data_IF_008749051295
#
_entry.id   IF_008749051295
#
_cell.length_a   1.000
_cell.length_b   1.000
_cell.length_c   1.000
_cell.angle_alpha   90.00
_cell.angle_beta   90.00
_cell.angle_gamma   90.00
#
_symmetry.space_group_name_H-M   'P 1'
#
loop_
_entity.id
_entity.type
_entity.pdbx_description
1 polymer ?
#
# COMPACT_ATOMS: atom_id res chain seq x y z
N UNK A 1 -11.20 -1.34 2.23
CA UNK A 1 -10.64 -1.32 1.39
C UNK A 1 -11.05 -1.07 -0.20
N UNK A 2 -10.85 -2.09 -1.06
CA UNK A 2 -11.72 -1.88 -2.65
C UNK A 2 -12.89 -1.66 -2.75
N UNK A 3 -13.72 -2.41 -1.86
CA UNK A 3 -15.09 -1.85 -1.67
C UNK A 3 -15.37 -0.30 -1.16
N UNK A 4 -14.93 0.19 -0.45
CA UNK A 4 -14.61 1.36 -0.02
C UNK A 4 -14.73 2.53 -1.07
N UNK A 5 -13.44 2.14 -1.91
CA UNK A 5 -12.96 3.07 -2.51
C UNK A 5 -13.69 2.76 -4.11
N UNK A 6 -14.06 1.74 -4.63
CA UNK A 6 -14.94 1.72 -5.12
C UNK A 6 -16.17 2.18 -5.17
N UNK A 7 -16.88 2.40 -3.90
CA UNK A 7 -18.22 3.11 -3.79
C UNK A 7 -17.78 4.24 -3.73
N UNK A 8 -17.29 4.92 -3.16
CA UNK A 8 -17.05 6.80 -3.23
C UNK A 8 -17.05 6.76 -4.70
N UNK A 9 -15.68 6.13 -5.51
CA UNK A 9 -15.85 6.10 -7.05
C UNK A 9 -17.39 6.30 -7.85
N UNK A 10 -18.39 5.70 -7.30
CA UNK A 10 -19.88 5.48 -7.69
C UNK A 10 -19.69 4.04 -8.48
N UNK A 11 -18.51 3.49 -8.41
CA UNK A 11 -18.31 2.41 -9.35
C UNK A 11 -19.06 1.09 -8.54
N UNK A 12 -19.52 1.22 -7.31
CA UNK A 12 -20.34 -0.11 -6.67
C UNK A 12 -21.76 1.05 -6.04
N UNK A 13 -22.79 -0.15 -5.95
CA UNK A 13 -23.83 0.78 -5.35
C UNK A 13 -24.64 0.26 -4.30
N UNK A 14 -24.95 0.16 -3.00
CA UNK A 14 -25.61 -0.53 -2.23
C UNK A 14 -26.94 -0.33 -1.61
N UNK A 15 -28.01 -1.17 -1.90
CA UNK A 15 -29.44 -0.50 -1.31
C UNK A 15 -28.86 -0.21 0.23
N UNK A 16 -29.85 0.92 0.41
CA UNK A 16 -30.00 1.94 1.51
C UNK A 16 -30.80 1.32 2.68
N UNK A 17 -31.31 0.07 2.25
CA UNK A 17 -31.94 -0.85 3.26
C UNK A 17 -30.78 -2.07 4.10
N UNK A 18 -29.67 -2.48 3.11
CA UNK A 18 -28.63 -3.27 3.59
C UNK A 18 -28.04 -2.81 4.05
N UNK A 19 -28.25 -3.15 5.81
CA UNK A 19 -27.04 -3.20 6.80
C UNK A 19 -27.67 -4.33 8.08
N UNK A 20 -27.03 -5.31 8.02
CA UNK A 20 -25.42 -5.32 7.59
C UNK A 20 -25.35 -5.59 6.14
N UNK A 21 -23.77 -5.88 5.51
CA UNK A 21 -23.46 -6.12 4.10
C UNK A 21 -22.58 -7.58 4.31
N UNK A 22 -22.65 -8.56 4.11
CA UNK A 22 -21.89 -9.97 3.95
C UNK A 22 -20.35 -9.63 2.84
N UNK A 23 -19.48 -10.37 3.57
CA UNK A 23 -18.41 -10.82 2.97
C UNK A 23 -18.39 -10.82 1.33
N UNK A 24 -19.21 -12.17 1.73
CA UNK A 24 -19.60 -12.61 0.09
C UNK A 24 -19.95 -11.59 -1.19
N UNK A 25 -21.10 -10.91 -0.11
CA UNK A 25 -21.81 -10.15 -1.29
C UNK A 25 -21.06 -8.98 -2.14
N UNK A 26 -20.14 -8.62 -0.87
CA UNK A 26 -19.67 -7.30 -1.22
C UNK A 26 -18.14 -8.01 -2.32
N UNK A 27 -17.92 -8.91 -2.18
CA UNK A 27 -16.58 -10.06 -3.18
C UNK A 27 -17.64 -10.20 -4.57
N UNK A 28 -19.21 -10.38 -4.77
CA UNK A 28 -19.72 -10.73 -5.61
C UNK A 28 -19.89 -9.52 -6.41
N UNK A 29 -20.05 -8.18 -5.86
CA UNK A 29 -20.02 -6.83 -6.04
C UNK A 29 -18.81 -6.41 -6.91
N UNK A 30 -18.04 -6.72 -6.18
CA UNK A 30 -16.58 -6.28 -6.95
C UNK A 30 -16.01 -6.92 -8.05
N UNK A 31 -16.12 -8.34 -7.58
CA UNK A 31 -16.23 -9.20 -9.26
C UNK A 31 -17.30 -8.91 -10.32
N UNK A 32 -18.29 -8.45 -10.47
CA UNK A 32 -19.10 -7.75 -10.91
C UNK A 32 -18.32 -6.90 -11.65
N UNK A 33 -17.86 -5.86 -11.08
CA UNK A 33 -17.70 -4.79 -11.64
C UNK A 33 -15.63 -5.29 -12.32
N UNK A 34 -15.39 -5.91 -11.99
CA UNK A 34 -14.19 -6.28 -12.32
C UNK A 34 -14.60 -7.12 -13.83
N UNK A 35 -15.31 -7.96 -14.19
CA UNK A 35 -15.97 -7.84 -15.31
C UNK A 35 -16.44 -6.84 -16.16
N UNK A 36 -17.02 -6.37 -15.65
CA UNK A 36 -17.91 -5.27 -16.19
C UNK A 36 -16.76 -3.71 -16.70
N UNK A 37 -15.26 -3.95 -16.24
CA UNK A 37 -14.23 -3.03 -16.69
C UNK A 37 -13.29 -3.90 -17.82
N UNK A 38 -13.37 -4.87 -17.77
CA UNK A 38 -12.72 -5.81 -19.03
C UNK A 38 -13.02 -6.44 -20.17
N UNK A 39 -14.24 -6.01 -19.89
CA UNK A 39 -15.00 -7.02 -21.32
C UNK A 39 -14.80 -6.41 -22.40
N UNK A 40 -13.97 -5.03 -22.42
CA UNK A 40 -14.85 -4.79 -23.90
C UNK A 40 -13.40 -3.84 -24.73
N UNK A 41 -12.29 -5.37 -24.63
CA UNK A 41 -10.83 -4.88 -25.21
C UNK A 41 -10.84 -6.07 -26.42
N UNK A 42 -10.80 -5.31 -28.21
CA UNK A 42 -10.97 -5.77 -29.30
C UNK A 42 -10.06 -6.90 -29.70
N UNK A 43 -8.53 -6.41 -28.84
CA UNK A 43 -7.67 -6.99 -29.38
C UNK A 43 -6.95 -8.72 -29.22
N UNK A 44 -7.15 -9.67 -30.37
CA UNK A 44 -6.78 -10.75 -30.07
C UNK A 44 -5.63 -11.98 -29.36
N UNK A 45 -4.57 -10.74 -29.17
CA UNK A 45 -3.60 -11.35 -28.58
C UNK A 45 -3.66 -10.71 -27.00
N UNK A 46 -4.19 -9.56 -26.86
CA UNK A 46 -4.58 -8.67 -25.51
C UNK A 46 -5.60 -9.45 -24.31
N UNK A 47 -6.46 -9.60 -25.60
CA UNK A 47 -7.71 -11.22 -24.56
C UNK A 47 -7.18 -12.28 -24.29
N UNK A 48 -6.16 -13.07 -24.27
CA UNK A 48 -5.77 -14.28 -23.39
C UNK A 48 -5.30 -13.90 -22.54
N UNK A 49 -4.15 -13.07 -22.48
CA UNK A 49 -3.40 -12.32 -21.01
C UNK A 49 -4.20 -11.69 -20.33
N UNK A 50 -5.36 -10.58 -20.97
CA UNK A 50 -6.19 -10.27 -20.19
C UNK A 50 -7.12 -11.28 -19.50
N UNK A 51 -7.62 -12.28 -19.98
CA UNK A 51 -8.10 -13.20 -20.13
C UNK A 51 -7.99 -14.06 -18.49
N UNK A 52 -6.64 -14.22 -18.42
CA UNK A 52 -5.71 -15.14 -17.58
C UNK A 52 -5.69 -14.04 -15.85
N UNK A 53 -5.24 -12.83 -16.62
CA UNK A 53 -5.46 -11.62 -15.37
C UNK A 53 -7.11 -11.67 -14.91
N UNK A 54 -8.31 -12.14 -15.21
CA UNK A 54 -9.70 -12.44 -14.90
C UNK A 54 -9.41 -13.44 -13.91
N UNK A 55 -9.39 -14.60 -14.94
CA UNK A 55 -9.60 -15.76 -14.06
C UNK A 55 -8.77 -15.86 -13.12
N UNK A 56 -7.15 -15.45 -12.80
CA UNK A 56 -6.46 -15.56 -11.73
C UNK A 56 -7.18 -14.45 -10.51
N UNK A 57 -7.57 -13.19 -11.25
CA UNK A 57 -8.28 -12.17 -10.45
C UNK A 57 -9.65 -13.16 -9.29
N UNK A 58 -10.45 -13.55 -10.40
CA UNK A 58 -11.58 -14.27 -9.60
C UNK A 58 -11.39 -15.07 -8.58
N UNK A 59 -10.04 -16.04 -8.39
CA UNK A 59 -9.39 -16.99 -7.43
C UNK A 59 -9.15 -16.40 -6.67
N UNK A 60 -8.06 -14.94 -6.56
CA UNK A 60 -8.10 -14.40 -5.58
C UNK A 60 -8.28 -13.76 -4.77
N UNK A 61 -9.72 -12.73 -5.45
CA UNK A 61 -10.95 -12.12 -4.77
C UNK A 61 -11.27 -12.43 -3.57
N UNK A 62 -11.48 -13.46 -3.06
CA UNK A 62 -11.89 -14.25 -1.62
C UNK A 62 -10.43 -13.89 -1.00
N UNK A 63 -9.68 -14.43 -1.10
CA UNK A 63 -8.31 -14.04 -0.08
C UNK A 63 -7.73 -12.73 0.08
N UNK A 64 -8.02 -11.85 -0.62
CA UNK A 64 -8.19 -10.58 -0.44
C UNK A 64 -8.41 -10.00 0.83
N UNK A 65 -9.84 -10.56 1.17
CA UNK A 65 -10.63 -10.87 3.05
C UNK A 65 -9.66 -11.20 3.84
N UNK A 66 -9.11 -12.17 3.64
CA UNK A 66 -7.95 -12.64 4.62
C UNK A 66 -6.52 -12.11 4.76
N UNK A 67 -6.54 -11.59 3.46
CA UNK A 67 -4.75 -10.79 3.60
C UNK A 67 -4.04 -10.76 2.40
N UNK A 68 -3.14 -9.86 2.13
CA UNK A 68 -2.76 -9.29 0.48
C UNK A 68 -1.06 -9.70 0.77
N UNK A 69 -0.62 -10.67 0.07
CA UNK A 69 0.71 -10.41 0.36
C UNK A 69 1.47 -9.47 -0.79
N UNK A 70 1.92 -8.45 -0.34
CA UNK A 70 2.80 -7.43 -1.15
C UNK A 70 4.19 -7.27 -0.36
N UNK A 71 5.16 -6.91 -1.46
CA UNK A 71 6.38 -7.08 -1.47
C UNK A 71 6.87 -5.54 -1.84
N UNK A 72 7.48 -4.64 -1.09
CA UNK A 72 7.66 -3.45 -1.52
C UNK A 72 8.97 -3.30 -1.70
N UNK A 73 9.30 -2.27 -2.33
CA UNK A 73 10.59 -1.25 -2.60
C UNK A 73 10.44 -0.20 -2.04
N UNK A 74 11.86 0.32 -1.85
CA UNK A 74 11.92 1.77 -1.05
C UNK A 74 12.32 2.55 -1.95
N UNK A 75 12.09 2.71 -3.03
CA UNK A 75 12.42 3.90 -3.73
C UNK A 75 11.22 4.76 -4.65
N UNK A 76 10.07 4.65 -4.73
CA UNK A 76 8.98 5.22 -5.15
C UNK A 76 8.01 4.53 -4.63
N UNK A 77 7.07 5.60 -4.55
CA UNK A 77 5.50 5.62 -3.78
C UNK A 77 4.53 4.24 -4.68
N UNK A 78 4.83 3.85 -5.52
CA UNK A 78 4.12 2.66 -6.18
C UNK A 78 5.30 1.36 -6.74
N UNK A 79 6.03 1.73 -6.06
CA UNK A 79 7.37 0.49 -6.19
C UNK A 79 6.83 -1.22 -5.03
N UNK A 80 6.35 -1.95 -5.99
CA UNK A 80 5.97 -3.21 -5.55
C UNK A 80 6.67 -4.42 -6.49
N UNK A 81 7.23 -5.22 -5.72
CA UNK A 81 7.20 -6.91 -6.06
C UNK A 81 6.12 -7.17 -7.17
N UNK A 82 5.95 -7.36 -8.77
CA UNK A 82 4.42 -7.67 -9.05
C UNK A 82 4.31 -9.51 -8.90
N UNK A 83 3.31 -9.27 -7.42
CA UNK A 83 2.43 -10.66 -7.26
C UNK A 83 1.32 -10.37 -8.31
N UNK A 84 0.80 -11.74 -8.14
CA UNK A 84 -1.13 -11.98 -9.03
C UNK A 84 -2.15 -11.11 -8.39
N UNK A 85 -1.66 -10.94 -7.28
CA UNK A 85 -2.58 -10.10 -6.03
C UNK A 85 -2.84 -8.77 -6.71
N UNK A 86 -1.41 -8.24 -6.97
CA UNK A 86 -0.95 -6.64 -7.35
C UNK A 86 -2.25 -6.37 -8.78
N UNK A 87 -2.09 -7.37 -9.51
CA UNK A 87 -3.05 -7.58 -10.90
C UNK A 87 -4.38 -7.18 -10.48
N UNK A 88 -4.91 -7.67 -9.44
CA UNK A 88 -6.16 -6.64 -9.27
C UNK A 88 -6.45 -5.90 -9.23
N UNK A 89 -5.63 -4.49 -8.60
CA UNK A 89 -5.72 -3.15 -8.27
C UNK A 89 -5.57 -2.91 -9.89
N UNK A 90 -4.44 -3.17 -11.41
CA UNK A 90 -5.20 -2.90 -12.34
C UNK A 90 -5.70 -3.05 -12.88
N UNK A 91 -6.84 -4.13 -13.16
CA UNK A 91 -7.82 -4.81 -13.29
C UNK A 91 -9.14 -3.91 -12.97
N UNK A 92 -8.99 -3.04 -11.89
CA UNK A 92 -10.06 -2.54 -11.17
C UNK A 92 -9.78 -0.73 -11.82
N UNK A 93 -8.43 -0.56 -12.24
CA UNK A 93 -7.92 0.44 -12.46
C UNK A 93 -7.84 1.53 -11.13
N UNK A 94 -7.50 1.19 -10.21
CA UNK A 94 -7.16 1.70 -8.42
C UNK A 94 -5.81 1.67 -8.34
N UNK A 95 -5.13 2.26 -8.25
CA UNK A 95 -3.76 3.00 -7.64
C UNK A 95 -3.09 2.62 -6.36
N UNK A 96 -2.32 1.92 -6.30
CA UNK A 96 -1.81 1.02 -4.51
C UNK A 96 -0.46 1.52 -4.67
N UNK A 97 -0.58 2.72 -3.39
CA UNK A 97 0.80 3.39 -3.14
C UNK A 97 1.31 3.23 -1.67
N UNK A 98 2.23 3.10 -1.30
CA UNK A 98 3.00 3.42 -0.04
C UNK A 98 4.16 4.17 0.11
N UNK A 99 4.11 4.84 1.66
CA UNK A 99 5.20 5.60 1.81
C UNK A 99 6.31 5.54 2.72
N UNK A 100 7.05 3.87 2.26
CA UNK A 100 7.80 3.74 3.03
C UNK A 100 9.30 3.83 2.11
N UNK A 101 9.93 5.39 1.95
CA UNK A 101 10.49 5.80 1.06
C UNK A 101 11.84 6.01 1.53
N UNK A 102 13.28 5.29 1.07
CA UNK A 102 14.85 5.51 1.67
C UNK A 102 14.56 7.40 1.30
N UNK A 103 15.00 8.16 2.16
CA UNK A 103 15.33 9.34 1.83
C UNK A 103 16.45 9.35 0.79
N UNK A 104 16.75 10.06 -0.18
CA UNK A 104 17.77 9.88 -1.17
C UNK A 104 19.02 11.09 -0.76
N UNK A 105 18.79 11.48 0.39
CA UNK A 105 19.87 12.47 0.87
C UNK A 105 20.77 11.48 2.06
N UNK A 106 20.46 10.25 2.67
CA UNK A 106 20.98 9.14 3.05
C UNK A 106 21.57 8.52 1.83
N UNK A 107 22.55 8.81 1.54
CA UNK A 107 23.21 8.06 0.60
C UNK A 107 23.62 6.92 0.83
N UNK A 108 24.45 7.26 1.79
CA UNK A 108 24.67 5.21 1.89
C UNK A 108 23.52 3.86 2.38
N UNK A 109 22.77 5.06 3.10
CA UNK A 109 21.40 3.42 3.23
C UNK A 109 20.49 3.67 2.08
N UNK A 110 21.00 4.73 1.55
CA UNK A 110 20.25 4.62 -0.11
C UNK A 110 20.97 3.06 -1.10
N UNK A 111 22.53 3.58 -1.19
CA UNK A 111 23.25 2.56 -1.67
C UNK A 111 22.73 1.25 -1.17
N UNK A 112 22.93 0.66 0.35
CA UNK A 112 23.06 -0.43 1.03
C UNK A 112 21.53 -1.00 0.34
N UNK A 113 20.50 -0.24 0.20
CA UNK A 113 19.21 -0.39 0.17
C UNK A 113 19.07 -1.10 -1.28
N UNK A 114 19.49 -0.38 -2.38
CA UNK A 114 19.42 -0.27 -3.77
C UNK A 114 17.90 -0.21 -4.49
N UNK A 115 17.88 -1.12 -5.12
CA UNK A 115 16.51 -1.77 -5.81
C UNK A 115 15.79 -2.64 -5.31
N UNK A 116 16.33 -2.98 -4.35
CA UNK A 116 15.89 -4.57 -3.23
C UNK A 116 14.64 -4.24 -2.51
N UNK A 117 14.00 -5.30 -2.22
CA UNK A 117 12.20 -5.63 -1.94
C UNK A 117 12.55 -6.05 -0.48
N UNK A 118 12.01 -5.59 0.19
CA UNK A 118 11.90 -5.76 1.72
C UNK A 118 12.09 -7.37 2.33
N UNK A 119 11.47 -7.97 1.84
CA UNK A 119 11.88 -9.66 1.31
C UNK A 119 13.30 -10.27 0.99
N UNK A 120 13.90 -9.88 0.23
CA UNK A 120 15.10 -9.45 -0.22
C UNK A 120 16.16 -9.10 0.76
N UNK A 121 15.97 -8.02 1.31
CA UNK A 121 16.54 -7.09 2.28
C UNK A 121 16.69 -8.04 3.54
N UNK A 122 15.53 -8.78 4.34
CA UNK A 122 15.38 -9.68 4.94
C UNK A 122 16.45 -10.48 4.82
N UNK A 123 16.29 -11.31 3.82
CA UNK A 123 17.33 -12.74 3.48
C UNK A 123 18.38 -12.51 3.42
N UNK A 124 18.64 -11.35 3.35
CA UNK A 124 20.04 -10.87 3.77
C UNK A 124 20.70 -10.63 4.82
N UNK A 125 19.73 -9.88 5.73
CA UNK A 125 20.21 -9.71 6.76
C UNK A 125 20.37 -11.15 7.97
N UNK A 126 18.99 -12.05 7.29
CA UNK A 126 19.40 -13.44 8.13
C UNK A 126 20.71 -14.09 7.59
N UNK A 127 21.15 -14.03 6.44
CA UNK A 127 21.82 -14.62 6.11
C UNK A 127 22.90 -13.66 6.86
N UNK A 128 23.19 -12.75 6.98
CA UNK A 128 24.07 -11.80 7.50
C UNK A 128 24.96 -12.72 9.14
N UNK A 129 23.30 -12.62 9.70
CA UNK A 129 23.65 -12.63 11.45
C UNK A 129 23.71 -14.55 11.36
N UNK A 130 23.03 -15.79 10.01
CA UNK A 130 23.80 -17.03 10.58
C UNK A 130 24.91 -17.61 10.19
N UNK A 131 25.96 -16.41 9.41
CA UNK A 131 26.94 -16.88 8.87
C UNK A 131 28.21 -17.30 10.23
N UNK A 132 27.83 -17.72 11.00
CA UNK A 132 28.70 -17.94 12.40
C UNK A 132 28.84 -20.04 11.88
N UNK A 133 29.23 -20.05 11.15
CA UNK A 133 30.04 -21.33 11.48
C UNK A 133 30.49 -21.79 10.10
N UNK A 134 30.59 -21.56 8.88
CA UNK A 134 31.06 -22.32 7.72
C UNK A 134 31.54 -21.86 6.27
N UNK A 135 31.01 -20.49 5.99
CA UNK A 135 31.50 -20.22 4.90
C UNK A 135 32.24 -19.17 4.46
N UNK A 136 33.44 -18.70 6.01
CA UNK A 136 34.06 -17.57 5.90
C UNK A 136 35.23 -17.57 4.30
N UNK A 137 35.54 -18.62 3.55
CA UNK A 137 36.90 -18.85 3.21
C UNK A 137 36.97 -18.23 1.57
N UNK A 138 36.22 -17.58 1.61
CA UNK A 138 36.09 -17.29 -0.55
C UNK A 138 36.10 -15.43 -0.88
N UNK A 139 35.48 -14.70 0.55
CA UNK A 139 35.69 -13.26 0.78
C UNK A 139 36.94 -12.78 1.02
N UNK A 140 37.04 -11.09 0.55
CA UNK A 140 38.25 -10.28 1.13
C UNK A 140 37.43 -9.86 2.58
N UNK A 141 38.55 -9.42 3.29
CA UNK A 141 38.20 -8.86 4.74
C UNK A 141 37.39 -7.60 3.93
N UNK A 142 37.66 -6.42 3.53
CA UNK A 142 37.20 -5.11 2.65
C UNK A 142 35.71 -5.67 2.46
N UNK A 143 35.61 -7.11 1.61
CA UNK A 143 34.11 -7.18 1.26
C UNK A 143 32.99 -7.66 2.63
N UNK A 144 33.88 -8.63 3.61
CA UNK A 144 32.85 -8.90 4.71
C UNK A 144 32.71 -7.49 5.30
N UNK A 145 33.52 -6.19 5.25
CA UNK A 145 33.13 -4.67 6.46
C UNK A 145 32.55 -4.50 5.47
N UNK A 146 32.29 -4.59 4.20
CA UNK A 146 31.79 -4.07 3.60
C UNK A 146 30.09 -4.35 3.47
N UNK A 147 29.44 -5.18 3.57
CA UNK A 147 28.53 -6.42 4.14
C UNK A 147 28.20 -6.28 5.08
N UNK A 148 28.78 -6.72 6.28
CA UNK A 148 28.56 -5.79 8.08
C UNK A 148 27.99 -4.61 8.41
N UNK A 149 28.57 -3.56 7.32
CA UNK A 149 28.16 -1.64 7.29
C UNK A 149 26.49 -1.53 6.31
N UNK A 150 26.66 -2.28 5.25
CA UNK A 150 25.69 -2.28 4.45
C UNK A 150 23.85 -2.81 5.64
N UNK A 151 24.65 -3.96 6.50
CA UNK A 151 24.06 -5.04 7.19
C UNK A 151 22.99 -3.80 8.27
N UNK A 152 23.84 -2.94 8.98
CA UNK A 152 23.82 -2.42 9.85
C UNK A 152 23.11 -1.06 9.76
N UNK A 153 23.08 -0.49 8.45
CA UNK A 153 22.75 0.64 7.83
C UNK A 153 20.89 0.22 7.63
N UNK A 154 21.26 -1.10 6.65
CA UNK A 154 19.75 -1.68 6.76
C UNK A 154 19.12 -1.61 7.51
N UNK A 155 19.45 -2.09 8.16
CA UNK A 155 18.90 -2.52 10.43
C UNK A 155 18.48 -1.63 11.02
N UNK A 156 19.34 -0.42 10.91
CA UNK A 156 18.45 0.78 11.74
C UNK A 156 17.57 1.50 10.47
N UNK A 157 17.60 1.76 9.24
CA UNK A 157 16.08 1.56 8.57
C UNK A 157 15.34 1.89 8.70
N UNK A 158 15.19 -0.21 8.70
CA UNK A 158 13.91 -0.94 9.12
C UNK A 158 13.35 -0.36 10.80
N UNK A 159 14.44 -0.44 11.42
CA UNK A 159 13.77 -0.36 12.84
C UNK A 159 13.30 1.50 13.14
N UNK A 160 13.98 2.11 12.37
CA UNK A 160 13.65 3.65 12.73
C UNK A 160 12.32 3.94 11.76
N UNK A 161 11.93 3.31 10.76
CA UNK A 161 10.99 3.43 9.66
C UNK A 161 9.72 2.49 10.22
N UNK A 162 9.72 1.86 11.31
CA UNK A 162 9.08 0.42 11.90
C UNK A 162 7.48 1.18 11.41
N UNK A 163 7.39 2.09 11.33
CA UNK A 163 5.62 2.29 11.01
C UNK A 163 5.09 2.66 9.67
N UNK A 164 6.15 1.93 8.65
CA UNK A 164 6.16 1.88 7.28
C UNK A 164 5.68 3.16 6.27
N UNK A 165 5.94 4.46 6.78
CA UNK A 165 6.07 5.41 6.84
C UNK A 165 7.06 6.54 6.72
N UNK A 166 8.24 6.94 5.91
CA UNK A 166 8.90 7.75 6.09
C UNK A 166 8.56 9.41 6.06
N UNK A 167 9.23 10.18 6.42
CA UNK A 167 9.20 11.88 5.80
C UNK A 167 9.43 12.12 4.58
N UNK A 168 10.20 11.48 3.94
CA UNK A 168 10.38 11.19 2.72
C UNK A 168 9.11 10.95 1.63
N UNK A 169 9.13 9.80 2.14
CA UNK A 169 7.65 9.12 1.62
C UNK A 169 6.84 10.15 1.60
N UNK A 170 6.24 10.78 2.43
CA UNK A 170 5.16 11.57 3.17
C UNK A 170 4.85 12.57 1.60
N UNK A 171 6.12 13.42 1.53
CA UNK A 171 6.26 14.37 0.63
C UNK A 171 5.93 13.25 -0.73
N UNK A 172 6.87 12.67 -1.20
CA UNK A 172 6.90 11.91 -2.08
C UNK A 172 5.17 11.77 -2.74
N UNK A 173 4.48 10.97 -1.81
CA UNK A 173 2.99 10.94 -1.62
C UNK A 173 2.17 12.09 -1.83
N UNK A 174 2.67 13.20 -1.46
CA UNK A 174 1.90 14.49 -1.63
C UNK A 174 1.90 14.78 -3.15
N UNK A 175 3.59 14.70 -3.49
CA UNK A 175 3.72 15.08 -5.10
C UNK A 175 3.39 13.72 -5.80
N UNK A 176 3.27 12.89 -5.53
CA UNK A 176 3.01 11.45 -6.64
C UNK A 176 1.69 12.17 -6.80
N UNK A 177 0.99 11.74 -6.15
CA UNK A 177 -0.75 11.63 -6.01
C UNK A 177 -1.10 12.70 -7.02
N UNK A 178 -2.53 12.38 -7.68
CA UNK A 178 -2.61 13.45 -8.12
C UNK A 178 -3.97 13.81 -7.23
N UNK A 179 -4.34 15.46 -7.40
CA UNK A 179 -5.10 15.94 -7.01
C UNK A 179 -6.73 15.55 -7.06
N UNK A 180 -7.68 14.95 -5.82
CA UNK A 180 -8.97 14.14 -6.01
C UNK A 180 -8.79 12.97 -6.62
N UNK A 181 -8.12 12.30 -5.94
CA UNK A 181 -7.59 11.06 -6.91
C UNK A 181 -7.85 9.81 -5.10
N UNK A 182 -8.39 8.93 -5.42
CA UNK A 182 -8.86 8.04 -4.43
C UNK A 182 -8.07 6.83 -4.86
N UNK A 183 -7.29 6.20 -4.28
CA UNK A 183 -5.82 5.38 -3.97
C UNK A 183 -6.39 4.30 -2.94
N UNK A 184 -5.90 3.14 -2.99
CA UNK A 184 -4.97 2.40 -2.13
C UNK A 184 -3.80 2.59 -1.58
N UNK A 185 -4.00 2.33 0.03
CA UNK A 185 -2.74 3.15 0.88
C UNK A 185 -1.58 1.98 1.74
N UNK A 186 -0.62 1.23 1.34
CA UNK A 186 -0.25 -0.02 2.09
C UNK A 186 0.58 0.85 3.41
N UNK A 187 0.22 0.27 4.55
CA UNK A 187 0.64 1.49 6.03
C UNK A 187 1.21 0.51 6.73
N UNK A 188 1.82 -0.41 7.24
CA UNK A 188 1.75 -1.26 8.61
C UNK A 188 0.98 -1.69 8.44
N UNK A 189 1.39 -3.14 7.36
CA UNK A 189 0.83 -3.99 7.06
C UNK A 189 -1.14 -3.98 7.24
N UNK A 190 -1.67 -2.88 6.97
CA UNK A 190 -3.07 -2.71 6.90
C UNK A 190 -3.05 -1.75 5.47
N UNK A 191 -4.46 -2.08 4.66
CA UNK A 191 -5.07 -1.24 3.36
C UNK A 191 -5.72 -0.41 3.58
N UNK A 192 -5.61 0.47 3.01
CA UNK A 192 -6.45 2.14 3.65
C UNK A 192 -6.72 2.63 2.24
N UNK A 193 -8.06 3.24 2.39
CA UNK A 193 -8.39 3.86 1.88
C UNK A 193 -8.25 5.38 1.27
N UNK A 194 -7.39 5.84 0.65
CA UNK A 194 -6.69 7.42 0.65
C UNK A 194 -7.14 8.13 -0.30
N UNK A 195 -7.30 9.91 -0.12
CA UNK A 195 -7.83 10.54 -1.14
C UNK A 195 -6.96 11.90 -1.15
N UNK A 196 -6.55 12.69 -1.95
CA UNK A 196 -5.75 13.84 -1.85
C UNK A 196 -6.87 15.17 -2.11
N UNK A 197 -6.64 15.54 -1.16
CA UNK A 197 -7.95 17.28 -1.48
C UNK A 197 -6.65 18.39 -0.91
N UNK A 198 -6.95 19.25 -1.37
CA UNK A 198 -6.05 20.46 -1.55
C UNK A 198 -4.87 20.00 -1.10
N UNK A 199 -3.96 19.63 -1.77
CA UNK A 199 -2.63 18.94 -1.44
C UNK A 199 -2.49 18.06 -0.27
N UNK A 200 -2.82 17.91 0.64
CA UNK A 200 -3.06 16.76 1.94
C UNK A 200 -3.92 15.51 1.45
N UNK A 201 -3.21 14.53 2.35
CA UNK A 201 -3.69 13.41 2.22
C UNK A 201 -4.36 12.96 2.98
N UNK A 202 -5.39 12.29 3.06
CA UNK A 202 -6.64 11.99 3.93
C UNK A 202 -6.82 10.20 3.87
N UNK A 203 -7.06 9.90 5.02
CA UNK A 203 -7.05 8.01 5.15
C UNK A 203 -8.97 7.99 5.68
N UNK A 204 -9.76 7.05 4.84
CA UNK A 204 -10.88 7.28 5.30
C UNK A 204 -11.13 6.53 6.56
N UNK A 205 -11.60 6.78 7.72
CA UNK A 205 -11.74 6.36 9.05
C UNK A 205 -12.96 5.00 8.96
N UNK A 206 -12.43 4.13 8.94
CA UNK A 206 -12.98 2.27 9.00
C UNK A 206 -13.11 1.92 10.24
N UNK A 207 -12.71 1.95 11.19
CA UNK A 207 -12.78 1.68 12.86
C UNK A 207 -14.27 2.08 13.69
N UNK A 208 -14.65 0.71 13.49
CA UNK A 208 -16.33 0.37 14.23
C UNK A 208 -16.38 1.77 15.35
N UNK A 209 -15.51 1.87 16.19
CA UNK A 209 -15.66 3.24 17.33
C UNK A 209 -16.48 4.30 16.61
N UNK A 210 -16.07 4.61 15.31
CA UNK A 210 -16.61 5.27 14.25
C UNK A 210 -18.08 5.56 14.25
N UNK A 211 -19.04 4.43 14.21
CA UNK A 211 -19.91 3.83 13.58
C UNK A 211 -21.37 5.07 13.82
N UNK A 212 -21.18 5.67 15.04
CA UNK A 212 -21.86 6.40 15.80
C UNK A 212 -21.59 7.73 15.57
N UNK A 213 -20.78 7.71 14.53
CA UNK A 213 -20.11 9.68 14.41
C UNK A 213 -19.99 9.65 13.09
N UNK A 214 -21.20 10.06 12.63
CA UNK A 214 -21.56 10.37 11.03
C UNK A 214 -20.99 11.73 10.27
N UNK A 215 -19.92 12.57 11.53
CA UNK A 215 -19.17 13.72 10.91
C UNK A 215 -17.46 13.16 10.76
N UNK A 216 -17.35 11.88 11.39
CA UNK A 216 -15.83 11.89 11.40
C UNK A 216 -15.69 10.81 9.86
N UNK A 217 -15.24 11.40 9.13
CA UNK A 217 -14.83 10.46 7.85
C UNK A 217 -13.76 10.04 7.42
N UNK A 218 -12.56 11.27 7.79
CA UNK A 218 -11.12 11.55 7.47
C UNK A 218 -10.30 11.75 7.79
N UNK A 219 -9.00 10.77 8.34
CA UNK A 219 -8.10 10.90 9.57
C UNK A 219 -7.19 11.81 8.50
N UNK A 220 -6.80 12.69 8.76
CA UNK A 220 -5.73 13.46 8.04
C UNK A 220 -4.41 12.52 8.11
N UNK A 221 -3.48 11.90 7.02
CA UNK A 221 -2.31 11.74 7.26
C UNK A 221 -1.22 12.78 7.71
N UNK A 222 -0.51 12.17 8.56
CA UNK A 222 0.46 13.43 9.14
C UNK A 222 1.39 12.52 9.46
N UNK A 223 3.02 13.55 9.74
CA UNK A 223 3.93 13.42 10.58
C UNK A 223 4.24 12.46 11.98
N UNK A 224 3.15 12.55 12.42
CA UNK A 224 2.91 12.55 13.75
C UNK A 224 1.92 11.71 14.19
N UNK A 225 2.53 10.11 14.15
CA UNK A 225 1.21 9.22 14.80
C UNK A 225 0.78 9.31 16.59
N UNK A 226 0.37 10.74 17.08
CA UNK A 226 0.18 10.84 18.56
C UNK A 226 -1.13 11.29 18.53
N UNK A 227 -1.57 12.37 16.95
CA UNK A 227 -2.95 12.84 17.25
C UNK A 227 -3.28 12.78 15.92
N UNK A 228 -4.25 12.06 16.05
CA UNK A 228 -4.99 11.16 14.16
C UNK A 228 -6.34 12.73 14.62
N UNK A 229 -5.82 13.29 13.46
CA UNK A 229 -6.64 14.83 13.42
C UNK A 229 -8.40 14.02 12.30
N UNK A 230 -9.00 13.92 12.95
CA UNK A 230 -10.67 13.38 12.40
C UNK A 230 -10.98 14.41 11.72
N UNK A 231 -11.60 14.47 10.03
CA UNK A 231 -12.58 15.40 9.96
C UNK A 231 -13.44 15.06 9.24
N UNK A 232 -14.12 16.22 8.90
CA UNK A 232 -15.97 15.70 8.35
C UNK A 232 -15.89 15.61 6.45
N UNK A 233 -17.29 14.63 5.92
CA UNK A 233 -16.57 14.41 4.80
C UNK A 233 -16.61 15.54 3.95
N UNK A 234 -16.46 17.26 4.67
CA UNK A 234 -16.02 18.45 3.25
C UNK A 234 -14.40 18.59 4.13
N UNK A 235 -13.90 17.43 5.01
CA UNK A 235 -12.49 17.85 5.07
C UNK A 235 -12.26 19.06 6.39
N UNK A 236 -13.72 19.52 6.98
CA UNK A 236 -13.09 20.54 8.06
C UNK A 236 -13.28 19.83 9.20
N UNK A 237 -12.39 20.51 10.35
CA UNK A 237 -11.99 19.51 11.36
C UNK A 237 -12.88 20.28 12.12
N UNK A 238 -13.52 19.67 12.94
CA UNK A 238 -14.21 19.93 14.38
C UNK A 238 -14.04 21.15 15.10
N UNK A 239 -12.67 21.26 15.05
CA UNK A 239 -11.91 22.78 16.04
C UNK A 239 -12.35 24.14 15.95
N UNK A 240 -13.46 24.30 14.86
CA UNK A 240 -13.48 26.02 14.38
C UNK A 240 -15.04 26.70 14.63
N UNK A 241 -15.89 25.87 15.13
CA UNK A 241 -17.37 25.92 15.47
C UNK A 241 -17.66 26.41 17.05
N UNK A 242 -16.80 27.30 17.22
CA UNK A 242 -16.73 27.98 19.17
C UNK A 242 -16.62 29.63 18.57
#
# INVERSE_FOLDING_TARGET
MLGNTLLLRNNLSLSSDAAPVSQDKLCSLVLERLIDSNSNNKDAWYVENQQQNIADAIDLLPRLATGIDLNIKFTRINDFEFTRECAIFDLLDIPLYHGWIIDPQDSDTSKAIGSKSYNTLMGELVALETRNTTHALKKSHDEILSEYINGELITGFLKNSASQLTIHGLFSLQDGLKERELCVFFRNNHFNTMFKFEGELYILATDQGYIDQPDLVWEKLNEMSIATTVVALDFVSKGSYL
#
